data_IF_645974228035
#
_entry.id   IF_645974228035
#
_cell.length_a   1.000
_cell.length_b   1.000
_cell.length_c   1.000
_cell.angle_alpha   90.00
_cell.angle_beta   90.00
_cell.angle_gamma   90.00
#
_symmetry.space_group_name_H-M   'P 1'
#
loop_
_entity.id
_entity.type
_entity.pdbx_description
1 polymer ?
#
# COMPACT_ATOMS: atom_id res chain seq x y z
N UNK A 1 67.33 6.73 54.22
CA UNK A 1 66.73 8.60 53.90
C UNK A 1 67.34 8.87 52.89
N UNK A 2 65.98 9.17 52.06
CA UNK A 2 65.91 10.03 50.78
C UNK A 2 66.99 10.58 50.04
N UNK A 3 67.55 9.93 48.88
CA UNK A 3 68.16 10.22 47.70
C UNK A 3 67.59 11.09 47.01
N UNK A 4 67.99 12.46 46.84
CA UNK A 4 67.36 13.48 45.69
C UNK A 4 68.13 13.35 44.67
N UNK A 5 67.42 12.50 43.26
CA UNK A 5 68.24 13.43 42.06
C UNK A 5 67.08 13.94 41.36
N UNK A 6 68.08 14.88 40.66
CA UNK A 6 67.43 15.84 39.56
C UNK A 6 67.67 14.84 38.21
N UNK A 7 66.55 14.62 37.27
CA UNK A 7 66.77 14.82 36.07
C UNK A 7 65.57 15.55 35.11
N UNK A 8 66.42 15.94 34.08
CA UNK A 8 66.24 16.91 33.11
C UNK A 8 64.99 16.31 32.04
N UNK A 9 63.77 16.99 32.32
CA UNK A 9 62.52 16.58 31.25
C UNK A 9 63.56 16.88 29.98
N UNK A 10 63.57 15.72 29.20
CA UNK A 10 63.51 15.67 27.21
C UNK A 10 61.98 16.05 26.69
N UNK A 11 62.21 17.55 26.27
CA UNK A 11 60.71 17.23 25.06
C UNK A 11 60.73 16.67 24.26
N UNK A 12 59.81 15.11 23.96
CA UNK A 12 60.13 15.07 22.86
C UNK A 12 59.10 15.43 21.82
N UNK A 13 58.96 16.18 21.03
CA UNK A 13 58.00 16.10 20.17
C UNK A 13 57.78 14.68 18.75
N UNK A 14 56.68 14.35 19.59
CA UNK A 14 56.47 13.43 18.07
C UNK A 14 55.18 13.46 17.06
N UNK A 15 55.73 14.38 16.57
CA UNK A 15 54.84 14.30 15.27
C UNK A 15 54.19 13.07 15.05
N UNK A 16 53.07 12.48 15.40
CA UNK A 16 52.26 12.01 14.61
C UNK A 16 51.76 12.30 13.50
N UNK A 17 52.37 11.96 12.41
CA UNK A 17 51.97 12.25 10.73
C UNK A 17 49.86 11.48 10.83
N UNK A 18 49.46 12.39 10.93
CA UNK A 18 48.14 12.20 10.79
C UNK A 18 47.72 11.77 9.34
N UNK A 19 47.81 10.50 9.25
CA UNK A 19 47.37 10.48 7.88
C UNK A 19 45.92 10.70 8.08
N UNK A 20 44.85 11.04 6.92
CA UNK A 20 43.39 11.08 7.14
C UNK A 20 43.06 9.82 6.34
N UNK A 21 42.56 9.40 7.85
CA UNK A 21 42.00 8.28 7.22
C UNK A 21 40.80 8.74 6.39
N UNK A 22 41.16 8.43 5.07
CA UNK A 22 39.93 8.70 3.93
C UNK A 22 39.01 7.18 4.69
N UNK A 23 38.52 7.19 5.22
CA UNK A 23 36.92 7.08 5.57
C UNK A 23 36.19 7.24 4.08
N UNK A 24 36.75 5.62 3.05
CA UNK A 24 35.54 6.02 2.25
C UNK A 24 34.26 5.68 2.57
N UNK A 25 33.38 7.00 2.96
CA UNK A 25 32.42 6.62 3.08
C UNK A 25 31.77 5.84 2.23
N UNK A 26 31.69 4.26 2.15
CA UNK A 26 30.55 3.40 1.49
C UNK A 26 29.33 3.86 1.80
N UNK A 27 29.06 4.94 0.72
CA UNK A 27 27.54 5.07 0.54
C UNK A 27 26.35 4.23 0.71
N UNK A 28 26.19 3.52 2.14
CA UNK A 28 25.45 2.44 2.26
C UNK A 28 24.55 2.36 1.34
N UNK A 29 24.18 1.50 0.29
CA UNK A 29 22.95 1.57 -0.85
C UNK A 29 22.20 1.24 0.08
N UNK A 30 21.07 2.58 0.35
CA UNK A 30 19.63 2.00 0.80
C UNK A 30 18.74 0.55 -0.22
N UNK A 31 18.34 -0.30 0.34
CA UNK A 31 17.42 -0.63 -0.07
C UNK A 31 16.36 0.05 -1.04
N UNK A 32 16.66 -0.50 -2.72
CA UNK A 32 16.08 0.40 -3.56
C UNK A 32 14.70 -0.59 -3.65
N UNK A 33 13.73 0.52 -4.23
CA UNK A 33 12.22 -0.57 -4.51
C UNK A 33 12.27 0.34 -6.13
N UNK A 34 11.79 -0.94 -6.57
CA UNK A 34 11.52 -0.71 -8.13
C UNK A 34 10.03 -0.49 -8.53
N UNK A 35 10.02 0.43 -9.25
CA UNK A 35 8.86 1.03 -9.67
C UNK A 35 8.43 0.86 -11.09
N UNK A 36 7.67 0.17 -11.89
CA UNK A 36 7.50 -0.10 -13.09
C UNK A 36 6.24 1.49 -13.59
N UNK A 37 7.14 1.76 -14.51
CA UNK A 37 6.53 3.30 -15.41
C UNK A 37 6.80 2.97 -16.79
N UNK A 38 6.02 2.19 -17.56
CA UNK A 38 6.09 1.85 -19.03
C UNK A 38 6.18 3.18 -19.94
N UNK A 39 5.42 4.43 -19.57
CA UNK A 39 5.55 5.90 -20.08
C UNK A 39 6.46 6.67 -19.85
N UNK A 40 6.90 6.95 -20.31
CA UNK A 40 8.35 8.07 -19.33
C UNK A 40 7.17 9.63 -18.89
N UNK A 41 6.52 9.73 -19.96
CA UNK A 41 5.60 10.55 -19.51
C UNK A 41 4.11 10.70 -19.30
N UNK A 42 3.88 9.59 -18.80
CA UNK A 42 2.32 8.77 -18.52
C UNK A 42 2.23 9.76 -17.32
N UNK A 43 0.90 9.32 -16.85
CA UNK A 43 0.06 9.87 -16.04
C UNK A 43 0.45 9.00 -13.94
N UNK A 44 0.88 9.76 -13.50
CA UNK A 44 1.08 9.22 -12.02
C UNK A 44 0.30 9.79 -11.09
N UNK A 45 -0.48 8.65 -10.53
CA UNK A 45 -1.41 8.51 -9.24
C UNK A 45 -0.31 8.83 -8.51
N UNK A 46 -0.57 9.19 -7.92
CA UNK A 46 0.03 9.75 -5.84
C UNK A 46 1.64 9.55 -6.25
N UNK A 47 2.18 10.49 -7.04
CA UNK A 47 3.49 10.56 -7.76
C UNK A 47 4.75 10.77 -5.87
N UNK A 48 3.84 11.27 -5.30
CA UNK A 48 4.78 11.01 -3.56
C UNK A 48 4.56 10.45 -2.85
N UNK A 49 3.66 8.98 -2.83
CA UNK A 49 3.12 7.98 -2.26
C UNK A 49 4.44 7.47 -2.11
N UNK A 50 4.90 6.32 -2.58
CA UNK A 50 5.73 5.58 -2.85
C UNK A 50 7.29 6.41 -1.96
N UNK A 51 8.05 7.43 -2.33
CA UNK A 51 8.64 8.14 -1.85
C UNK A 51 8.45 8.78 -0.28
N UNK A 52 7.13 9.05 -0.13
CA UNK A 52 6.82 9.20 1.45
C UNK A 52 6.37 7.98 2.47
N UNK A 53 6.23 7.41 1.61
CA UNK A 53 6.30 5.45 2.52
C UNK A 53 7.57 5.37 2.56
N UNK A 54 8.36 5.16 1.85
CA UNK A 54 10.03 4.93 2.01
C UNK A 54 10.62 6.11 3.16
N UNK A 55 10.47 6.76 3.55
CA UNK A 55 10.88 7.90 3.78
C UNK A 55 10.40 7.79 5.54
N UNK A 56 8.96 7.29 5.63
CA UNK A 56 8.27 6.51 6.67
C UNK A 56 8.90 5.43 7.24
N UNK A 57 9.12 4.52 6.56
CA UNK A 57 10.06 3.14 7.11
C UNK A 57 11.11 3.42 7.31
N UNK A 58 12.13 4.34 6.82
CA UNK A 58 13.42 5.16 7.73
C UNK A 58 12.92 5.46 9.03
N UNK A 59 12.30 6.62 8.92
CA UNK A 59 11.77 7.38 10.19
C UNK A 59 11.73 6.32 11.49
N UNK A 60 10.83 5.46 11.39
CA UNK A 60 10.30 4.24 12.04
C UNK A 60 10.66 2.87 12.56
N UNK A 61 11.79 2.30 11.24
CA UNK A 61 12.36 1.12 11.39
C UNK A 61 14.00 1.24 11.24
N UNK A 62 14.63 0.34 11.57
CA UNK A 62 16.37 -0.24 11.49
C UNK A 62 16.49 0.43 9.95
N UNK A 63 15.40 -0.09 9.00
CA UNK A 63 15.63 -0.30 7.46
C UNK A 63 16.37 1.03 7.00
N UNK A 64 17.28 0.48 5.88
CA UNK A 64 17.79 1.68 4.94
C UNK A 64 17.19 1.95 3.76
N UNK A 65 15.88 2.49 3.18
CA UNK A 65 16.05 2.54 1.51
C UNK A 65 16.08 3.43 1.12
N UNK A 66 16.42 3.53 -0.35
CA UNK A 66 16.55 4.70 -0.61
C UNK A 66 14.90 5.59 -1.35
N UNK A 67 14.91 6.24 -0.72
CA UNK A 67 13.54 6.77 -1.09
C UNK A 67 13.48 7.65 -2.43
N UNK A 68 13.81 7.51 -3.50
CA UNK A 68 13.58 8.15 -4.68
C UNK A 68 14.08 6.65 -5.48
N UNK A 69 12.73 6.03 -5.90
CA UNK A 69 11.97 4.53 -6.41
C UNK A 69 13.16 4.63 -7.83
N UNK A 70 13.44 3.32 -8.46
CA UNK A 70 14.24 3.03 -9.04
C UNK A 70 13.19 2.81 -10.25
N UNK A 71 12.69 4.06 -11.40
CA UNK A 71 11.87 3.47 -12.37
C UNK A 71 12.58 2.80 -13.50
N UNK A 72 11.52 1.51 -13.83
CA UNK A 72 11.99 0.95 -15.40
C UNK A 72 10.72 0.70 -16.12
N UNK A 73 11.17 1.34 -17.59
CA UNK A 73 10.02 0.99 -17.91
C UNK A 73 9.97 -0.67 -18.92
N UNK A 74 10.58 -1.82 -18.39
CA UNK A 74 10.41 -2.87 -18.95
C UNK A 74 10.42 -4.17 -18.06
N UNK A 75 9.74 -4.93 -17.82
CA UNK A 75 10.25 -6.74 -16.72
C UNK A 75 11.50 -6.95 -17.40
N UNK A 76 12.15 -6.74 -18.30
CA UNK A 76 13.41 -7.29 -18.85
C UNK A 76 14.51 -6.57 -18.22
N UNK A 77 14.37 -5.25 -17.57
CA UNK A 77 15.07 -4.56 -16.95
C UNK A 77 15.95 -5.31 -16.27
N UNK A 78 17.65 -5.86 -16.28
CA UNK A 78 18.54 -6.32 -15.13
C UNK A 78 18.61 -5.99 -14.12
N UNK A 79 18.14 -4.42 -13.53
CA UNK A 79 17.95 -4.50 -12.12
C UNK A 79 16.91 -5.29 -11.35
N UNK A 80 16.08 -6.01 -12.31
CA UNK A 80 15.17 -6.16 -11.83
C UNK A 80 15.46 -7.48 -10.75
N UNK A 81 16.28 -8.25 -11.29
CA UNK A 81 16.82 -9.47 -10.62
C UNK A 81 17.82 -8.89 -9.06
N UNK A 82 18.40 -7.32 -9.00
CA UNK A 82 18.85 -6.66 -7.85
C UNK A 82 18.32 -6.41 -7.15
N UNK A 83 16.97 -6.30 -7.16
CA UNK A 83 16.21 -5.50 -6.13
C UNK A 83 14.92 -6.30 -5.68
N UNK A 84 14.68 -6.15 -4.51
CA UNK A 84 13.80 -7.84 -3.82
C UNK A 84 12.12 -7.21 -3.90
N UNK A 85 11.93 -6.19 -4.39
CA UNK A 85 10.45 -5.72 -4.71
C UNK A 85 10.42 -4.93 -5.61
N UNK A 86 9.39 -5.39 -6.89
CA UNK A 86 8.50 -4.47 -7.78
C UNK A 86 6.92 -3.75 -7.42
N UNK A 87 7.40 -3.04 -7.03
CA UNK A 87 5.77 -2.12 -6.87
C UNK A 87 5.26 -1.45 -8.81
N UNK A 88 4.16 -2.01 -8.58
CA UNK A 88 3.20 -1.76 -9.65
C UNK A 88 2.00 -1.10 -9.24
N UNK A 89 1.88 0.27 -9.31
CA UNK A 89 1.06 0.84 -9.47
C UNK A 89 0.02 0.60 -10.94
N UNK A 90 -1.40 0.06 -11.13
CA UNK A 90 -1.72 -0.52 -12.01
C UNK A 90 -2.73 0.28 -12.74
N UNK A 91 -2.95 1.66 -12.14
CA UNK A 91 -3.83 2.62 -12.51
C UNK A 91 -2.75 3.80 -13.07
N UNK A 92 -1.37 3.27 -12.92
CA UNK A 92 -0.56 4.58 -13.82
C UNK A 92 0.04 3.51 -15.16
N UNK A 93 -0.10 2.71 -15.62
CA UNK A 93 0.10 1.81 -17.23
C UNK A 93 -0.85 2.09 -17.98
N UNK A 94 -0.56 2.49 -19.21
CA UNK A 94 -1.40 2.61 -19.95
C UNK A 94 -2.50 1.21 -20.28
N UNK A 95 -1.65 0.02 -20.16
CA UNK A 95 -2.19 -1.00 -20.24
C UNK A 95 -1.69 -2.13 -19.28
N UNK A 96 -2.35 -3.60 -18.98
CA UNK A 96 -1.57 -4.50 -18.37
C UNK A 96 -1.09 -5.91 -19.59
N UNK A 97 -0.89 -5.39 -20.34
CA UNK A 97 -0.77 -6.28 -21.31
C UNK A 97 1.05 -6.48 -21.83
N UNK A 98 1.46 -7.14 -21.69
CA UNK A 98 3.31 -7.36 -21.93
C UNK A 98 3.71 -8.46 -22.67
N UNK A 99 4.77 -8.31 -23.19
CA UNK A 99 5.11 -9.31 -24.52
C UNK A 99 5.65 -10.49 -24.24
N UNK A 100 5.74 -11.56 -24.14
CA UNK A 100 5.93 -12.94 -23.87
C UNK A 100 7.33 -12.94 -23.09
N UNK A 101 8.57 -11.70 -23.53
CA UNK A 101 9.75 -11.67 -22.83
C UNK A 101 9.51 -11.10 -21.38
N UNK A 102 8.83 -9.79 -21.29
CA UNK A 102 8.37 -9.35 -20.76
C UNK A 102 7.81 -10.15 -19.16
N UNK A 103 6.89 -11.25 -19.88
CA UNK A 103 6.11 -12.38 -19.06
C UNK A 103 7.27 -13.46 -17.99
N UNK A 104 7.83 -13.70 -19.15
CA UNK A 104 8.90 -14.91 -18.65
C UNK A 104 10.36 -14.45 -17.33
N UNK A 105 10.38 -12.92 -17.73
CA UNK A 105 11.47 -12.08 -17.21
C UNK A 105 10.45 -11.83 -15.64
N UNK A 106 9.34 -11.83 -15.77
CA UNK A 106 8.74 -11.72 -14.69
C UNK A 106 8.18 -12.71 -13.56
N UNK A 107 7.95 -14.22 -14.19
CA UNK A 107 7.97 -15.56 -13.98
C UNK A 107 9.12 -15.63 -13.36
N UNK A 108 10.49 -15.28 -13.94
CA UNK A 108 11.63 -15.49 -13.40
C UNK A 108 11.96 -15.19 -11.88
N UNK A 109 11.75 -13.53 -11.80
CA UNK A 109 12.04 -13.06 -10.93
C UNK A 109 11.08 -13.57 -9.80
N UNK A 110 9.80 -13.77 -9.88
CA UNK A 110 9.08 -14.58 -8.38
C UNK A 110 9.54 -15.54 -8.18
N UNK A 111 9.80 -16.76 -9.54
CA UNK A 111 11.18 -18.03 -8.78
C UNK A 111 12.01 -17.63 -8.57
N UNK A 112 12.59 -16.68 -8.54
CA UNK A 112 13.63 -16.49 -7.46
C UNK A 112 13.82 -15.52 -6.65
N UNK A 113 12.26 -15.41 -6.06
CA UNK A 113 12.33 -14.38 -4.61
C UNK A 113 11.73 -12.98 -4.87
N UNK A 114 12.03 -12.39 -6.05
CA UNK A 114 11.45 -11.04 -6.55
C UNK A 114 10.15 -11.07 -5.54
N UNK A 115 9.62 -10.19 -5.56
CA UNK A 115 8.27 -9.96 -4.40
C UNK A 115 7.44 -8.37 -5.57
N UNK A 116 5.69 -8.96 -6.15
CA UNK A 116 5.64 -7.90 -6.57
C UNK A 116 4.47 -7.77 -5.95
N UNK A 117 4.28 -6.01 -5.84
CA UNK A 117 3.22 -5.84 -5.36
C UNK A 117 2.24 -4.55 -6.00
N UNK A 118 1.08 -4.85 -6.64
CA UNK A 118 0.42 -4.42 -7.56
C UNK A 118 -0.73 -3.33 -6.34
N UNK A 119 -0.39 -2.25 -6.78
CA UNK A 119 -1.25 -1.38 -6.06
C UNK A 119 -1.93 -0.99 -7.36
N UNK A 120 -3.48 -0.67 -6.69
CA UNK A 120 -4.66 -0.80 -7.62
C UNK A 120 -5.42 -1.74 -8.17
N UNK A 121 -4.40 -2.76 -7.83
CA UNK A 121 -4.75 -4.33 -8.92
C UNK A 121 -5.70 -4.78 -8.60
N UNK A 122 -6.76 -4.25 -7.73
CA UNK A 122 -7.94 -4.69 -7.29
C UNK A 122 -8.85 -3.64 -6.89
N UNK A 123 -9.77 -3.33 -8.07
CA UNK A 123 -10.92 -2.28 -8.04
C UNK A 123 -12.21 -2.65 -9.06
N UNK A 124 -12.95 -2.59 -8.36
CA UNK A 124 -14.48 -2.11 -8.40
C UNK A 124 -14.52 -1.83 -9.79
N UNK A 125 -15.28 -2.46 -10.63
CA UNK A 125 -16.16 -2.37 -12.35
C UNK A 125 -16.71 -0.57 -12.48
N UNK A 126 -17.49 -0.33 -10.99
CA UNK A 126 -18.34 0.70 -11.72
C UNK A 126 -17.06 1.92 -10.90
N UNK A 127 -16.17 1.73 -10.40
CA UNK A 127 -15.58 3.51 -10.12
C UNK A 127 -14.54 3.86 -11.24
N UNK A 128 -14.38 3.03 -12.24
CA UNK A 128 -13.38 3.82 -13.27
C UNK A 128 -12.54 4.58 -13.52
N UNK A 129 -12.74 5.51 -13.24
CA UNK A 129 -10.95 6.77 -12.96
C UNK A 129 -11.22 6.96 -11.42
N UNK A 130 -12.48 6.73 -10.96
CA UNK A 130 -12.23 7.55 -9.39
C UNK A 130 -11.41 7.41 -8.82
N UNK A 131 -10.82 8.78 -7.92
CA UNK A 131 -9.66 8.21 -7.26
C UNK A 131 -10.00 8.86 -6.01
N UNK A 132 -9.12 8.10 -4.41
CA UNK A 132 -9.44 8.60 -3.52
C UNK A 132 -10.84 7.48 -2.62
N UNK A 133 -11.40 6.37 -2.76
CA UNK A 133 -12.30 5.93 -2.54
C UNK A 133 -12.05 4.85 -1.58
N UNK A 134 -12.21 4.21 -0.30
CA UNK A 134 -12.00 3.13 0.49
C UNK A 134 -13.01 1.64 0.40
N UNK A 135 -13.16 2.15 -1.21
CA UNK A 135 -14.10 0.50 -1.69
C UNK A 135 -13.21 -0.24 -1.86
N UNK A 136 -13.36 -1.34 -1.65
CA UNK A 136 -12.72 -3.20 -2.04
C UNK A 136 -13.58 -4.11 -2.57
N UNK A 137 -13.04 -4.44 -3.62
CA UNK A 137 -13.55 -6.31 -3.86
C UNK A 137 -13.19 -7.23 -3.29
N UNK A 138 -13.11 -8.51 -3.11
CA UNK A 138 -11.65 -9.55 -2.89
C UNK A 138 -11.77 -10.36 -4.19
N UNK A 139 -12.07 -9.48 -5.34
CA UNK A 139 -11.01 -10.18 -6.76
C UNK A 139 -10.33 -9.26 -7.50
N UNK A 140 -8.84 -9.26 -8.01
CA UNK A 140 -8.23 -8.34 -8.97
C UNK A 140 -9.12 -8.27 -10.06
N UNK A 141 -8.85 -7.23 -10.52
CA UNK A 141 -9.34 -6.53 -11.87
C UNK A 141 -9.09 -7.56 -12.84
N UNK A 142 -10.19 -7.87 -13.97
CA UNK A 142 -9.94 -8.05 -14.98
C UNK A 142 -8.81 -8.44 -15.81
N UNK A 143 -7.87 -7.02 -16.15
CA UNK A 143 -6.57 -6.85 -16.98
C UNK A 143 -5.35 -7.20 -15.69
N UNK A 144 -5.47 -7.46 -14.75
CA UNK A 144 -4.68 -7.98 -13.80
C UNK A 144 -4.27 -9.41 -14.06
N UNK A 145 -5.93 -10.15 -13.82
CA UNK A 145 -6.12 -11.14 -13.86
C UNK A 145 -5.98 -11.79 -15.12
N UNK A 146 -5.91 -11.58 -15.76
CA UNK A 146 -5.45 -11.87 -17.43
C UNK A 146 -3.66 -11.81 -18.21
N UNK A 147 -3.22 -10.40 -17.02
CA UNK A 147 -1.73 -10.68 -17.58
C UNK A 147 -1.13 -11.75 -16.63
N UNK A 148 -1.74 -11.92 -15.20
CA UNK A 148 -1.39 -13.57 -14.67
C UNK A 148 -1.84 -14.21 -15.11
N UNK A 149 -2.29 -14.56 -15.67
CA UNK A 149 -3.03 -15.73 -15.92
C UNK A 149 -1.85 -16.59 -17.46
N UNK A 150 -1.23 -15.35 -18.16
CA UNK A 150 -0.01 -15.60 -18.85
C UNK A 150 1.32 -15.92 -18.22
N UNK A 151 1.44 -15.21 -17.08
CA UNK A 151 2.53 -15.74 -16.43
C UNK A 151 2.49 -16.39 -15.57
N UNK A 152 1.44 -16.97 -14.79
CA UNK A 152 1.02 -18.23 -14.43
C UNK A 152 -0.42 -18.94 -14.95
N UNK A 153 -0.13 -19.95 -16.06
CA UNK A 153 -1.42 -20.46 -16.62
C UNK A 153 -2.53 -21.30 -15.36
N UNK A 154 -1.41 -21.98 -14.33
CA UNK A 154 -2.13 -23.03 -13.71
C UNK A 154 -2.35 -22.34 -11.89
N UNK A 155 -1.98 -20.98 -12.14
CA UNK A 155 -2.52 -20.30 -10.77
C UNK A 155 -3.10 -19.04 -11.00
N UNK A 156 -4.06 -18.84 -8.93
CA UNK A 156 -5.04 -17.67 -9.41
C UNK A 156 -4.99 -16.77 -8.36
N UNK A 157 -4.58 -15.56 -8.40
CA UNK A 157 -5.60 -14.78 -7.25
C UNK A 157 -6.30 -15.51 -6.31
N UNK A 158 -5.92 -15.39 -5.12
CA UNK A 158 -6.89 -15.91 -3.52
C UNK A 158 -6.69 -14.60 -2.68
N UNK A 159 -7.92 -14.79 -2.09
CA UNK A 159 -8.07 -13.81 -0.80
C UNK A 159 -6.90 -14.06 0.54
N UNK A 160 -6.54 -13.10 0.36
CA UNK A 160 -5.31 -13.22 1.80
C UNK A 160 -6.53 -13.25 3.16
N UNK A 161 -6.74 -14.44 3.78
CA UNK A 161 -7.09 -14.51 4.91
C UNK A 161 -6.93 -13.44 5.76
N UNK A 162 -7.92 -12.66 6.71
CA UNK A 162 -7.59 -11.73 7.57
C UNK A 162 -6.40 -12.02 8.61
N UNK A 163 -6.34 -12.90 9.10
CA UNK A 163 -4.87 -13.35 10.01
C UNK A 163 -3.68 -13.59 9.25
N UNK A 164 -3.45 -13.31 7.90
CA UNK A 164 -2.30 -13.38 6.98
C UNK A 164 -0.89 -12.49 8.13
N UNK A 165 0.01 -13.16 7.69
CA UNK A 165 1.28 -12.43 8.52
C UNK A 165 1.46 -11.01 7.67
N UNK A 166 1.06 -11.13 6.80
CA UNK A 166 1.24 -9.95 6.12
C UNK A 166 0.85 -8.71 6.67
N UNK A 167 -0.44 -8.62 7.01
CA UNK A 167 -1.12 -7.59 7.92
C UNK A 167 -0.68 -7.31 9.43
N UNK A 168 0.23 -8.05 9.50
CA UNK A 168 1.25 -7.58 10.84
C UNK A 168 2.49 -8.30 11.30
N UNK A 169 3.13 -8.09 10.01
CA UNK A 169 4.23 -8.05 10.24
C UNK A 169 5.16 -6.76 11.08
N UNK A 170 4.53 -5.73 11.40
CA UNK A 170 5.09 -4.83 11.58
C UNK A 170 4.43 -3.85 12.43
N UNK A 171 3.37 -3.56 12.03
CA UNK A 171 2.07 -2.78 12.95
C UNK A 171 1.13 -3.85 12.91
N UNK A 172 0.50 -3.57 13.79
CA UNK A 172 -0.89 -4.68 14.41
C UNK A 172 -1.73 -3.96 14.56
N UNK A 173 -2.92 -4.64 14.39
CA UNK A 173 -4.33 -3.62 15.09
C UNK A 173 -4.60 -2.09 14.00
N UNK A 174 -5.44 -1.55 14.76
CA UNK A 174 -5.84 -0.23 13.72
C UNK A 174 -4.91 1.24 14.26
N UNK A 175 -4.39 2.06 13.57
CA UNK A 175 -4.02 3.10 13.75
C UNK A 175 -4.75 3.76 15.77
N UNK A 176 -3.53 3.91 16.58
CA UNK A 176 -4.40 4.69 17.89
C UNK A 176 -3.70 6.15 17.66
N UNK A 177 -4.61 6.80 18.46
CA UNK A 177 -4.69 8.40 18.46
C UNK A 177 -3.18 8.43 18.49
N UNK A 178 -2.34 7.70 18.96
CA UNK A 178 -0.79 8.72 19.43
C UNK A 178 0.01 8.59 18.27
N UNK A 179 -0.07 7.96 17.20
CA UNK A 179 -0.12 7.81 15.69
C UNK A 179 -0.57 9.02 14.88
N UNK A 180 -1.44 9.68 14.85
CA UNK A 180 -2.11 10.45 14.54
C UNK A 180 -1.63 11.74 14.49
N UNK A 181 -0.25 12.10 15.02
CA UNK A 181 -0.19 13.21 15.51
C UNK A 181 -0.63 14.43 15.73
N UNK A 182 -2.06 14.08 16.02
CA UNK A 182 -3.35 15.17 16.10
C UNK A 182 -2.70 16.41 17.19
N UNK A 183 -2.61 17.59 16.27
CA UNK A 183 -2.71 18.77 17.58
C UNK A 183 -4.02 18.94 18.76
N UNK A 184 -3.51 19.35 19.96
CA UNK A 184 -4.30 19.55 20.87
C UNK A 184 -6.05 19.88 20.80
N UNK A 185 -6.00 21.10 20.00
CA UNK A 185 -7.05 21.42 19.12
C UNK A 185 -7.92 21.16 18.38
N UNK A 186 -7.31 19.56 17.76
CA UNK A 186 -7.75 19.02 16.19
C UNK A 186 -8.69 18.08 17.07
N UNK A 187 -9.65 17.99 16.46
CA UNK A 187 -10.67 16.40 16.84
C UNK A 187 -10.28 15.25 16.51
N UNK A 188 -10.47 14.31 17.46
CA UNK A 188 -10.46 12.91 17.27
C UNK A 188 -11.71 12.34 16.19
N UNK A 189 -11.30 11.15 16.17
CA UNK A 189 -12.17 10.12 15.35
C UNK A 189 -13.23 9.61 16.17
N UNK A 190 -14.49 9.75 16.20
CA UNK A 190 -15.38 9.54 17.17
C UNK A 190 -15.31 8.17 17.60
N UNK A 191 -15.60 7.47 18.44
CA UNK A 191 -15.40 5.96 19.02
C UNK A 191 -16.41 5.09 18.28
N UNK A 192 -17.84 5.72 17.67
CA UNK A 192 -18.57 5.10 16.73
C UNK A 192 -18.01 4.75 15.56
N UNK A 193 -17.32 6.05 14.84
CA UNK A 193 -16.50 5.69 13.61
C UNK A 193 -15.57 4.48 14.03
N UNK A 194 -15.07 4.40 14.91
CA UNK A 194 -13.61 4.02 15.07
C UNK A 194 -14.05 2.43 14.94
N UNK A 195 -15.35 2.00 16.10
CA UNK A 195 -15.95 0.98 15.96
C UNK A 195 -16.30 -0.06 14.65
N UNK A 196 -17.20 1.57 13.81
CA UNK A 196 -17.54 0.99 12.58
C UNK A 196 -16.00 0.60 11.74
N UNK A 197 -15.25 1.25 11.21
CA UNK A 197 -14.26 1.16 10.68
C UNK A 197 -13.73 -0.33 11.02
N UNK A 198 -13.79 -0.50 12.32
CA UNK A 198 -13.17 -2.01 12.82
C UNK A 198 -14.27 -2.82 12.61
N UNK A 199 -15.78 -2.86 12.62
CA UNK A 199 -16.24 -3.92 11.84
C UNK A 199 -16.79 -3.89 10.47
N UNK A 200 -16.40 -2.84 9.96
CA UNK A 200 -16.67 -3.18 8.53
C UNK A 200 -15.26 -3.27 7.64
N UNK A 201 -14.00 -2.49 7.97
CA UNK A 201 -12.59 -2.06 7.32
C UNK A 201 -11.63 -2.86 8.56
N UNK A 202 -11.85 -3.70 9.44
CA UNK A 202 -10.59 -4.12 10.03
C UNK A 202 -11.42 -5.52 11.65
N UNK A 203 -12.03 -6.14 10.83
CA UNK A 203 -12.88 -6.89 12.13
C UNK A 203 -11.93 -7.99 12.86
N UNK A 204 -10.96 -8.48 12.05
CA UNK A 204 -9.97 -9.28 12.45
C UNK A 204 -8.57 -9.13 11.73
N UNK A 205 -8.59 -7.61 11.62
CA UNK A 205 -6.76 -7.14 11.35
C UNK A 205 -6.66 -6.54 10.11
N UNK A 206 -7.51 -6.67 9.19
CA UNK A 206 -6.91 -7.24 7.74
C UNK A 206 -7.95 -5.79 6.53
N UNK A 207 -7.42 -5.61 5.35
CA UNK A 207 -8.08 -4.57 4.38
C UNK A 207 -7.93 -5.95 3.04
N UNK A 208 -9.24 -5.33 2.09
CA UNK A 208 -8.97 -6.46 0.96
C UNK A 208 -7.81 -6.97 0.41
N UNK A 209 -7.05 -7.72 0.28
CA UNK A 209 -5.62 -8.31 -0.55
C UNK A 209 -5.75 -9.85 -1.10
N UNK A 210 -5.89 -9.73 -1.94
CA UNK A 210 -5.49 -10.98 -3.19
C UNK A 210 -3.92 -11.68 -3.35
N UNK A 211 -4.19 -12.37 -3.17
CA UNK A 211 -2.15 -12.97 -3.23
C UNK A 211 -1.88 -13.91 -3.89
N UNK A 212 -1.08 -14.03 -4.73
CA UNK A 212 -0.76 -15.28 -5.52
C UNK A 212 0.79 -16.08 -5.15
N UNK A 213 0.32 -17.13 -5.12
CA UNK A 213 1.48 -17.59 -4.38
C UNK A 213 2.73 -18.84 -5.65
N UNK A 214 3.97 -18.52 -4.66
CA UNK A 214 4.90 -19.53 -6.04
C UNK A 214 6.36 -19.32 -5.48
N UNK A 215 6.53 -21.31 -5.39
CA UNK A 215 7.23 -21.74 -4.73
C UNK A 215 6.87 -22.06 -3.81
N UNK A 216 5.47 -21.84 -2.97
CA UNK A 216 5.26 -22.10 -1.86
C UNK A 216 5.02 -20.78 -0.80
N UNK A 217 5.98 -19.90 -0.92
CA UNK A 217 5.87 -17.91 -0.98
C UNK A 217 5.28 -17.39 -1.35
N UNK A 218 3.83 -16.69 -0.67
CA UNK A 218 3.52 -15.30 -1.23
C UNK A 218 4.26 -14.33 -1.73
N UNK A 219 4.12 -14.73 -3.69
CA UNK A 219 5.06 -13.85 -4.15
C UNK A 219 4.99 -12.58 -4.91
N UNK A 220 3.49 -12.55 -5.25
CA UNK A 220 2.87 -11.03 -5.61
C UNK A 220 1.43 -11.07 -5.03
N UNK A 221 1.05 -9.90 -4.74
CA UNK A 221 0.32 -9.54 -3.51
C UNK A 221 -0.41 -8.21 -4.95
N UNK A 222 -2.24 -8.51 -4.56
CA UNK A 222 -3.01 -7.10 -5.41
C UNK A 222 -3.54 -6.96 -4.20
N UNK A 223 -3.81 -5.13 -4.20
CA UNK A 223 -4.66 -4.44 -3.10
C UNK A 223 -5.72 -3.39 -3.95
N UNK A 224 -6.69 -2.74 -3.24
CA UNK A 224 -7.31 -1.81 -3.98
C UNK A 224 -6.13 -0.61 -3.44
N UNK A 225 -6.44 0.53 -4.18
CA UNK A 225 -5.38 1.52 -4.03
C UNK A 225 -5.05 1.95 -2.68
N UNK A 226 -3.45 1.66 -2.23
CA UNK A 226 -3.36 2.43 -0.77
C UNK A 226 -2.62 3.06 -0.99
N UNK A 227 -2.13 3.83 -2.23
CA UNK A 227 -0.89 4.89 -2.53
C UNK A 227 -1.73 5.71 -1.81
N UNK A 228 -3.07 6.06 -2.49
CA UNK A 228 -3.78 7.16 -1.78
C UNK A 228 -3.60 7.66 -0.45
N UNK A 229 -3.06 6.75 0.15
CA UNK A 229 -2.72 6.91 2.03
C UNK A 229 -1.66 7.36 2.49
N UNK A 230 -0.76 7.11 1.24
CA UNK A 230 0.85 7.32 1.57
C UNK A 230 1.20 8.91 1.35
N UNK A 231 1.14 9.69 0.81
CA UNK A 231 1.41 11.15 0.28
C UNK A 231 1.77 11.65 1.13
N UNK A 232 3.03 12.11 1.21
CA UNK A 232 2.72 13.99 1.61
C UNK A 232 3.19 14.88 0.74
N UNK A 233 3.31 15.87 1.20
CA UNK A 233 3.30 17.04 0.37
C UNK A 233 5.00 17.56 0.89
N UNK A 234 5.50 18.14 0.65
CA UNK A 234 7.03 19.20 0.88
C UNK A 234 6.93 19.36 2.35
N UNK A 235 5.72 20.09 2.66
CA UNK A 235 5.68 20.47 4.32
C UNK A 235 5.44 19.52 5.34
N UNK A 236 5.03 18.17 4.99
CA UNK A 236 5.00 16.94 5.54
C UNK A 236 3.67 16.60 5.77
N UNK A 237 2.57 17.40 5.37
CA UNK A 237 1.03 17.50 5.55
C UNK A 237 0.79 16.53 4.42
N UNK A 238 -0.40 15.41 4.77
CA UNK A 238 -0.80 14.32 4.36
C UNK A 238 -1.91 14.98 2.98
N UNK A 239 -1.44 14.41 1.90
CA UNK A 239 -1.86 14.31 0.45
C UNK A 239 -2.44 12.86 -0.60
N UNK A 240 -3.50 12.99 -1.10
CA UNK A 240 -4.90 13.88 -0.89
C UNK A 240 -5.99 13.52 0.17
N UNK A 241 -6.67 14.58 0.43
CA UNK A 241 -7.48 13.93 1.54
C UNK A 241 -8.59 12.72 1.51
N UNK A 242 -8.86 12.02 2.03
CA UNK A 242 -9.27 10.62 2.16
C UNK A 242 -10.67 10.67 2.56
N UNK A 243 -11.67 9.83 1.86
CA UNK A 243 -13.09 10.27 2.64
C UNK A 243 -13.00 8.63 3.01
N UNK A 244 -14.00 8.00 4.35
CA UNK A 244 -14.25 7.05 4.53
C UNK A 244 -15.89 6.41 3.95
N UNK A 245 -16.14 5.68 3.52
CA UNK A 245 -17.08 5.03 2.91
C UNK A 245 -18.22 4.49 4.20
N UNK A 246 -19.13 4.30 4.93
CA UNK A 246 -20.18 3.85 5.42
C UNK A 246 -21.28 3.51 5.05
N UNK A 247 -22.03 1.74 5.13
CA UNK A 247 -23.36 1.14 4.58
C UNK A 247 -23.84 1.70 5.79
N UNK A 248 -24.86 2.64 5.41
CA UNK A 248 -26.00 2.90 6.47
C UNK A 248 -27.24 2.17 6.33
N UNK A 249 -28.03 2.41 7.45
CA UNK A 249 -29.42 1.56 7.25
C UNK A 249 -30.15 2.48 8.00
N UNK A 250 -31.23 3.01 7.23
CA UNK A 250 -32.63 3.66 8.59
C UNK A 250 -34.02 3.01 8.39
N UNK A 251 -34.93 3.66 8.86
CA UNK A 251 -35.59 2.60 9.04
C UNK A 251 -36.81 2.63 7.02
N UNK A 252 -37.60 1.60 7.63
CA UNK A 252 -38.03 1.65 5.96
C UNK A 252 -37.69 1.60 4.44
N UNK A 253 -35.86 1.15 4.90
CA UNK A 253 -34.91 1.55 3.47
C UNK A 253 -34.88 0.40 2.51
N UNK A 254 -35.60 -1.42 3.14
CA UNK A 254 -35.68 -1.89 2.41
C UNK A 254 -36.90 -2.04 1.35
N UNK A 255 -37.58 -1.38 2.20
CA UNK A 255 -39.25 -1.03 1.28
C UNK A 255 -39.00 0.26 0.26
N UNK A 256 -38.04 1.20 0.69
CA UNK A 256 -38.22 2.20 -0.20
C UNK A 256 -36.98 1.95 -1.21
N UNK A 257 -36.07 1.50 -0.69
CA UNK A 257 -34.85 1.45 -2.23
C UNK A 257 -35.18 0.43 -2.98
N UNK A 258 -35.76 -0.76 -2.21
CA UNK A 258 -36.48 -1.59 -3.43
C UNK A 258 -37.56 -0.90 -4.65
N UNK A 259 -38.17 0.03 -4.18
CA UNK A 259 -39.08 0.59 -5.26
C UNK A 259 -38.07 1.83 -5.75
N UNK A 260 -36.98 2.46 -5.43
CA UNK A 260 -36.34 3.57 -5.51
C UNK A 260 -35.87 3.32 -6.86
N UNK A 261 -36.50 4.53 -8.22
CA UNK A 261 -35.88 5.26 -9.33
C UNK A 261 -34.20 5.37 -9.07
N UNK A 262 -33.35 4.94 -10.13
CA UNK A 262 -32.07 5.34 -9.42
C UNK A 262 -31.44 5.10 -11.47
N UNK A 263 -30.14 6.61 -11.39
CA UNK A 263 -29.80 6.69 -12.59
C UNK A 263 -28.28 6.00 -12.64
N UNK A 264 -27.77 5.15 -13.97
CA UNK A 264 -27.12 4.31 -13.81
C UNK A 264 -26.70 2.64 -14.16
N UNK A 265 -25.75 2.21 -13.63
CA UNK A 265 -25.81 0.67 -13.79
C UNK A 265 -25.98 -0.33 -12.46
N UNK A 266 -25.69 -1.23 -12.91
CA UNK A 266 -25.94 -2.40 -11.52
C UNK A 266 -24.71 -3.19 -11.75
N UNK A 267 -23.79 -3.67 -10.91
CA UNK A 267 -22.80 -4.13 -10.71
C UNK A 267 -22.50 -4.71 -9.63
N UNK A 268 -22.12 -6.39 -10.26
CA UNK A 268 -22.06 -7.49 -8.74
C UNK A 268 -20.21 -7.40 -7.83
N UNK A 269 -20.16 -6.93 -6.90
CA UNK A 269 -18.93 -7.38 -6.58
C UNK A 269 -18.52 -8.20 -5.14
N UNK A 270 -17.51 -8.84 -5.51
CA UNK A 270 -17.29 -10.52 -4.63
C UNK A 270 -16.93 -10.00 -3.20
N UNK A 271 -17.52 -10.07 -2.21
CA UNK A 271 -17.19 -10.04 -0.72
C UNK A 271 -16.06 -11.45 -0.20
N UNK A 272 -15.35 -11.21 0.63
CA UNK A 272 -14.74 -12.06 1.48
C UNK A 272 -15.08 -13.45 1.72
N UNK A 273 -16.65 -13.32 1.95
CA UNK A 273 -17.40 -14.88 1.94
C UNK A 273 -17.48 -15.35 0.62
N UNK A 274 -17.42 -14.98 -0.33
CA UNK A 274 -17.70 -14.75 -1.81
C UNK A 274 -18.92 -14.73 -2.59
N UNK A 275 -19.69 -14.18 -1.73
CA UNK A 275 -21.40 -13.83 -1.64
C UNK A 275 -21.02 -12.39 -2.59
N UNK A 276 -22.09 -12.02 -3.43
CA UNK A 276 -21.62 -11.19 -3.98
C UNK A 276 -23.41 -9.53 -3.50
N UNK A 277 -22.51 -8.78 -3.49
CA UNK A 277 -23.22 -7.55 -3.28
C UNK A 277 -23.50 -6.94 -4.42
N UNK A 278 -24.86 -6.43 -4.50
CA UNK A 278 -25.46 -5.90 -5.93
C UNK A 278 -25.04 -4.33 -5.91
N UNK A 279 -24.38 -3.83 -6.24
CA UNK A 279 -24.00 -2.47 -6.23
C UNK A 279 -24.99 -1.77 -7.29
N UNK A 280 -25.66 -0.68 -7.40
CA UNK A 280 -25.59 0.27 -8.00
C UNK A 280 -25.37 1.86 -8.10
N UNK A 281 -24.98 2.43 -9.10
CA UNK A 281 -23.84 3.32 -9.25
C UNK A 281 -23.78 3.95 -10.92
N UNK A 282 -23.74 5.22 -11.07
CA UNK A 282 -23.31 5.73 -12.34
C UNK A 282 -22.22 5.06 -12.55
N UNK A 283 -21.70 4.90 -13.82
CA UNK A 283 -19.79 4.48 -14.23
C UNK A 283 -19.88 5.61 -13.71
N UNK A 284 -17.69 5.70 -12.72
CA UNK A 284 -17.08 6.58 -12.56
C UNK A 284 -17.69 7.37 -11.37
N UNK A 285 -18.60 7.08 -10.92
CA UNK A 285 -18.75 8.02 -9.37
C UNK A 285 -19.16 6.91 -8.62
N UNK A 286 -19.27 7.22 -7.13
CA UNK A 286 -19.36 6.95 -5.97
C UNK A 286 -20.67 6.14 -5.93
N UNK A 287 -20.16 4.77 -5.50
CA UNK A 287 -21.63 3.94 -5.46
C UNK A 287 -22.93 5.01 -4.23
N UNK A 288 -24.19 4.23 -4.75
CA UNK A 288 -25.25 5.09 -4.12
C UNK A 288 -25.94 4.25 -3.36
N UNK A 289 -25.98 3.02 -3.52
CA UNK A 289 -27.05 1.96 -2.83
C UNK A 289 -26.37 0.52 -3.31
N UNK A 290 -26.54 -0.34 -2.01
CA UNK A 290 -25.97 -1.89 -2.37
C UNK A 290 -27.21 -2.76 -1.81
N UNK A 291 -27.35 -3.78 -2.40
CA UNK A 291 -28.36 -5.07 -1.92
C UNK A 291 -27.10 -5.69 -1.73
N UNK A 292 -27.28 -6.25 -0.21
CA UNK A 292 -26.73 -7.32 -0.02
C UNK A 292 -27.56 -8.54 -0.09
N UNK A 293 -26.65 -10.05 -0.22
CA UNK A 293 -26.88 -11.28 -0.29
C UNK A 293 -27.81 -11.46 0.61
N UNK A 294 -27.95 -11.01 1.71
CA UNK A 294 -29.13 -11.31 2.65
C UNK A 294 -30.47 -10.80 2.01
N UNK A 295 -30.59 -9.60 0.98
CA UNK A 295 -31.61 -9.00 1.07
C UNK A 295 -31.87 -7.84 1.57
N UNK A 296 -30.96 -7.54 2.00
CA UNK A 296 -30.59 -6.17 2.34
C UNK A 296 -30.29 -4.70 1.64
N UNK A 297 -30.91 -3.77 1.94
CA UNK A 297 -30.42 -2.46 1.06
C UNK A 297 -30.00 -1.39 2.13
N UNK A 298 -29.04 -0.77 1.54
CA UNK A 298 -28.20 -0.33 2.22
C UNK A 298 -27.74 1.13 1.41
N UNK A 299 -27.84 2.53 2.02
CA UNK A 299 -27.00 3.02 1.01
C UNK A 299 -25.35 3.53 1.53
N UNK A 300 -24.75 3.57 0.62
CA UNK A 300 -23.34 4.09 0.69
C UNK A 300 -23.27 5.78 0.92
N UNK A 301 -22.48 5.82 2.09
CA UNK A 301 -22.54 7.39 2.51
C UNK A 301 -20.77 7.53 2.89
N UNK A 302 -20.96 8.80 2.13
CA UNK A 302 -19.35 9.52 2.38
C UNK A 302 -18.93 10.24 3.35
N UNK A 303 -18.33 10.17 4.43
CA UNK A 303 -17.37 11.02 5.41
C UNK A 303 -16.22 11.58 5.14
N UNK A 304 -16.20 12.83 5.70
CA UNK A 304 -15.00 13.80 5.21
C UNK A 304 -14.68 14.68 6.28
N UNK A 305 -13.51 14.41 6.27
CA UNK A 305 -12.94 15.62 7.50
C UNK A 305 -11.36 15.30 7.79
N UNK A 306 -11.06 16.29 8.59
CA UNK A 306 -9.51 16.28 8.53
C UNK A 306 -9.00 15.08 9.54
N UNK A 307 -9.99 14.78 10.47
CA UNK A 307 -9.76 13.66 11.37
C UNK A 307 -9.78 12.14 10.34
N UNK A 308 -10.86 12.11 9.82
CA UNK A 308 -11.15 10.62 9.10
C UNK A 308 -9.80 10.68 7.74
N UNK A 309 -9.31 11.60 7.45
CA UNK A 309 -8.71 11.90 6.31
C UNK A 309 -7.14 11.34 7.14
N UNK A 310 -6.53 11.82 8.25
CA UNK A 310 -5.29 11.51 9.24
C UNK A 310 -5.49 9.78 9.62
N UNK A 311 -6.51 9.81 9.97
CA UNK A 311 -6.87 8.52 10.63
C UNK A 311 -6.64 7.69 9.50
N UNK A 312 -6.78 7.43 7.82
CA UNK A 312 -6.89 7.11 6.54
C UNK A 312 -5.61 6.80 6.56
N UNK A 313 -4.84 7.76 6.15
CA UNK A 313 -3.44 7.94 6.02
C UNK A 313 -2.74 7.36 6.96
N UNK A 314 -3.17 7.19 8.33
CA UNK A 314 -2.11 6.53 9.05
C UNK A 314 -2.21 4.44 8.93
N UNK A 315 -3.68 4.77 8.28
CA UNK A 315 -3.63 3.43 8.27
C UNK A 315 -3.32 2.55 6.88
N UNK A 316 -3.71 3.34 5.50
CA UNK A 316 -3.11 2.55 4.54
C UNK A 316 -1.64 2.58 4.78
N UNK A 317 -0.74 3.83 5.55
CA UNK A 317 0.55 4.00 5.41
C UNK A 317 1.21 3.03 6.11
N UNK A 318 0.89 1.95 7.51
CA UNK A 318 0.97 1.31 8.35
C UNK A 318 0.51 -0.10 7.21
N UNK A 319 -0.77 -0.35 6.61
CA UNK A 319 -0.76 -1.13 6.06
C UNK A 319 0.46 -1.50 4.48
N UNK A 320 0.33 -0.28 3.77
CA UNK A 320 2.13 0.06 2.85
C UNK A 320 3.34 -0.80 3.43
N UNK A 321 3.55 -0.06 4.78
CA UNK A 321 4.86 -0.85 5.77
C UNK A 321 4.85 -1.95 5.89
N UNK A 322 3.74 -3.07 6.20
CA UNK A 322 3.52 -3.59 6.27
C UNK A 322 3.77 -5.28 5.23
N UNK A 323 3.54 -4.61 4.31
CA UNK A 323 3.62 -5.40 2.53
C UNK A 323 5.02 -5.03 2.61
N UNK A 324 5.51 -4.04 2.73
CA UNK A 324 7.01 -3.91 2.19
C UNK A 324 7.96 -4.37 3.18
N UNK A 325 7.66 -4.57 4.25
CA UNK A 325 8.65 -5.15 5.53
C UNK A 325 7.94 -6.63 5.08
N UNK A 326 7.01 -7.33 5.38
CA UNK A 326 6.73 -8.57 4.65
C UNK A 326 7.58 -8.71 3.63
N UNK A 327 7.60 -8.55 2.65
CA UNK A 327 8.31 -8.74 1.38
C UNK A 327 9.84 -8.98 1.59
N UNK A 328 10.34 -7.89 2.36
CA UNK A 328 11.67 -8.09 3.21
C UNK A 328 12.01 -9.26 3.53
N UNK A 329 11.15 -9.64 4.60
CA UNK A 329 11.44 -10.63 5.63
C UNK A 329 10.88 -12.21 5.20
N UNK A 330 10.56 -12.31 3.95
CA UNK A 330 9.83 -14.03 3.86
C UNK A 330 10.01 -13.97 2.12
#
# INVERSE_FOLDING_TARGET
>A
MKNLISTFVLLVCSTSLLWPEERLEVKESGIRIMQLMRTQNGIRRYPDALPSLLKMMNEQTFARFDTDPLYVSTLTDERLLENPILYVNCDDQPNLEFPQEERDALRRYMEQGGFVYLDAGIKASFLGSDLGHSYAAWEERPEVKEWFAQVFPEKTFIPLPRNHDLFRTFFKGLPKNDYLKIEQNQKRLPDTVLKFVEQEKWPQGTYSFVGMKVKGRLACVASPICAMGWGKDEFGAWIPPISFRIRESAENFDQNLKLASFSGGTFEVTREDGLKDVIYSEPGQRPVWVQEPTGRWRIFKYYSGEEISNYAHAFYSRLGMNVFLYALLN
#
